data_IF_190869367826
#
_entry.id   IF_190869367826
#
_cell.length_a   1.000
_cell.length_b   1.000
_cell.length_c   1.000
_cell.angle_alpha   90.00
_cell.angle_beta   90.00
_cell.angle_gamma   90.00
#
_symmetry.space_group_name_H-M   'P 1'
#
loop_
_entity.id
_entity.type
_entity.pdbx_description
1 polymer ?
#
# COMPACT_ATOMS: atom_id res chain seq x y z
N UNK A 1 -47.26 10.51 -20.80
CA UNK A 1 -46.01 9.96 -20.68
C UNK A 1 -45.31 10.70 -19.30
N UNK A 2 -44.99 9.40 -18.62
CA UNK A 2 -44.47 9.29 -17.10
C UNK A 2 -42.57 9.38 -17.51
N UNK A 3 -42.51 10.32 -17.74
CA UNK A 3 -40.89 11.12 -17.67
C UNK A 3 -40.47 11.46 -16.45
N UNK A 4 -39.57 11.10 -16.13
CA UNK A 4 -38.45 12.09 -14.75
C UNK A 4 -38.38 13.30 -15.08
N UNK A 5 -38.30 14.37 -14.23
CA UNK A 5 -38.14 14.98 -14.62
C UNK A 5 -36.67 15.97 -15.09
N UNK A 6 -35.97 16.57 -15.65
CA UNK A 6 -34.64 16.72 -16.25
C UNK A 6 -33.49 17.09 -15.24
N UNK A 7 -32.44 16.04 -14.86
CA UNK A 7 -31.43 16.64 -13.92
C UNK A 7 -31.11 18.36 -14.10
N UNK A 8 -31.07 18.31 -12.34
CA UNK A 8 -30.44 19.77 -12.35
C UNK A 8 -29.47 20.39 -12.31
N UNK A 9 -27.86 19.48 -12.84
CA UNK A 9 -26.98 19.84 -12.77
C UNK A 9 -26.44 19.77 -14.39
N UNK A 10 -25.93 21.23 -14.17
CA UNK A 10 -25.19 21.80 -15.45
C UNK A 10 -24.66 20.58 -16.78
N UNK A 11 -23.53 19.49 -15.76
CA UNK A 11 -23.47 18.25 -16.83
C UNK A 11 -24.20 17.48 -16.13
N UNK A 12 -25.13 16.47 -16.29
CA UNK A 12 -25.65 15.52 -15.97
C UNK A 12 -24.53 14.14 -16.26
N UNK A 13 -25.00 13.22 -15.39
CA UNK A 13 -24.61 12.28 -15.28
C UNK A 13 -25.69 11.43 -16.95
N UNK A 14 -25.44 10.30 -17.69
CA UNK A 14 -25.90 9.50 -18.22
C UNK A 14 -26.95 8.89 -17.89
N UNK A 15 -26.65 8.27 -16.63
CA UNK A 15 -27.51 7.89 -15.42
C UNK A 15 -28.69 8.52 -15.14
N UNK A 16 -28.22 9.80 -15.12
CA UNK A 16 -29.09 10.85 -14.36
C UNK A 16 -30.07 11.48 -15.29
N UNK A 17 -29.55 11.29 -16.78
CA UNK A 17 -30.40 11.57 -17.85
C UNK A 17 -31.57 10.97 -18.13
N UNK A 18 -31.09 9.10 -17.65
CA UNK A 18 -32.19 8.23 -17.83
C UNK A 18 -32.91 8.06 -16.26
N UNK A 19 -32.27 8.58 -15.30
CA UNK A 19 -32.75 8.22 -14.18
C UNK A 19 -32.79 6.85 -13.55
N UNK A 20 -31.75 6.22 -13.87
CA UNK A 20 -31.30 4.55 -14.07
C UNK A 20 -30.64 4.59 -12.25
N UNK A 21 -30.80 3.83 -11.70
CA UNK A 21 -30.78 3.71 -10.14
C UNK A 21 -29.77 2.68 -10.13
N UNK A 22 -29.18 2.53 -8.91
CA UNK A 22 -27.86 1.43 -8.55
C UNK A 22 -28.89 0.45 -8.84
N UNK A 23 -29.95 -0.09 -8.14
CA UNK A 23 -30.58 -0.94 -8.58
C UNK A 23 -30.67 -1.42 -10.20
N UNK A 24 -30.90 -0.60 -10.67
CA UNK A 24 -31.80 -0.89 -12.27
C UNK A 24 -29.95 -1.58 -13.26
N UNK A 25 -28.78 -0.83 -12.36
CA UNK A 25 -26.98 -1.58 -12.61
C UNK A 25 -26.83 -2.86 -12.54
N UNK A 26 -28.09 -3.55 -11.32
CA UNK A 26 -27.69 -5.02 -11.45
C UNK A 26 -28.48 -6.20 -12.81
N UNK A 27 -29.44 -4.96 -13.61
CA UNK A 27 -30.47 -5.56 -14.60
C UNK A 27 -29.33 -6.58 -15.48
N UNK A 28 -30.08 -7.62 -15.86
CA UNK A 28 -29.40 -8.32 -17.08
C UNK A 28 -29.75 -7.44 -18.05
N UNK A 29 -28.22 -7.47 -19.35
CA UNK A 29 -27.70 -6.59 -20.31
C UNK A 29 -28.85 -6.71 -20.96
N UNK A 30 -29.92 -7.31 -21.27
CA UNK A 30 -31.02 -7.54 -22.31
C UNK A 30 -31.74 -7.01 -21.71
N UNK A 31 -32.26 -6.79 -20.23
CA UNK A 31 -33.31 -6.28 -19.55
C UNK A 31 -33.03 -4.56 -20.14
N UNK A 32 -32.00 -4.34 -19.10
CA UNK A 32 -31.12 -2.84 -19.35
C UNK A 32 -31.32 -2.46 -21.12
N UNK A 33 -30.90 -3.10 -21.56
CA UNK A 33 -30.81 -2.53 -23.10
C UNK A 33 -32.52 -1.66 -23.45
N UNK A 34 -33.33 -3.29 -23.04
CA UNK A 34 -35.01 -2.89 -23.26
C UNK A 34 -35.24 -1.59 -22.64
N UNK A 35 -35.26 -1.36 -21.51
CA UNK A 35 -35.13 -0.21 -20.33
C UNK A 35 -34.67 1.11 -21.13
N UNK A 36 -33.60 1.07 -21.38
CA UNK A 36 -32.85 2.00 -21.78
C UNK A 36 -33.19 2.69 -23.45
N UNK A 37 -34.14 1.80 -24.52
CA UNK A 37 -34.45 1.95 -25.88
C UNK A 37 -35.59 2.29 -25.46
N UNK A 38 -36.40 2.04 -24.49
CA UNK A 38 -37.79 2.40 -24.03
C UNK A 38 -37.83 4.00 -23.57
N UNK A 39 -36.68 4.49 -22.54
CA UNK A 39 -36.16 5.69 -22.16
C UNK A 39 -36.30 6.63 -22.91
N UNK A 40 -35.31 6.23 -23.94
CA UNK A 40 -34.54 6.84 -25.15
C UNK A 40 -35.54 7.31 -26.29
N UNK A 41 -36.39 6.44 -26.41
CA UNK A 41 -37.51 6.78 -27.63
C UNK A 41 -38.31 7.76 -27.34
N UNK A 42 -38.61 7.58 -25.98
CA UNK A 42 -39.61 8.89 -25.02
C UNK A 42 -38.81 10.14 -25.02
N UNK A 43 -37.30 10.34 -24.95
CA UNK A 43 -36.62 11.36 -24.88
C UNK A 43 -37.11 12.09 -25.94
N UNK A 44 -36.21 11.31 -27.43
CA UNK A 44 -36.54 11.57 -28.84
C UNK A 44 -37.96 11.98 -29.42
N UNK A 45 -38.95 11.66 -28.35
CA UNK A 45 -39.80 12.29 -28.95
C UNK A 45 -40.37 13.53 -28.36
N UNK A 46 -39.84 13.75 -27.03
CA UNK A 46 -39.98 14.82 -26.61
C UNK A 46 -39.09 16.04 -26.81
N UNK A 47 -37.50 15.83 -27.78
CA UNK A 47 -36.54 16.75 -27.56
C UNK A 47 -35.83 16.41 -28.99
N UNK A 48 -36.47 16.52 -29.86
CA UNK A 48 -36.23 15.79 -31.30
C UNK A 48 -36.61 17.27 -31.75
N UNK A 49 -35.22 17.95 -32.79
CA UNK A 49 -35.30 19.43 -33.38
C UNK A 49 -36.68 19.27 -34.11
N UNK A 50 -37.20 18.05 -34.57
CA UNK A 50 -38.36 18.48 -35.76
C UNK A 50 -39.74 18.47 -34.90
N UNK A 51 -39.44 17.15 -34.32
CA UNK A 51 -40.94 17.43 -33.33
C UNK A 51 -41.32 18.22 -32.20
N UNK A 52 -40.13 19.07 -31.74
CA UNK A 52 -40.52 19.64 -30.48
C UNK A 52 -40.26 21.36 -30.67
N UNK A 53 -40.54 21.77 -31.93
CA UNK A 53 -40.87 23.40 -32.68
C UNK A 53 -41.82 23.58 -32.18
N UNK A 54 -43.26 22.83 -32.21
CA UNK A 54 -44.01 23.27 -31.68
C UNK A 54 -44.79 22.59 -30.19
N UNK A 55 -43.62 22.18 -29.64
CA UNK A 55 -43.74 21.65 -28.50
C UNK A 55 -43.63 22.81 -27.09
N UNK A 56 -44.54 23.10 -26.45
CA UNK A 56 -44.35 24.21 -25.12
C UNK A 56 -43.36 23.30 -24.01
N UNK A 57 -42.59 23.42 -23.80
CA UNK A 57 -41.94 22.61 -22.62
C UNK A 57 -41.53 23.52 -21.56
N UNK A 58 -41.79 23.14 -20.47
CA UNK A 58 -41.71 24.23 -19.16
C UNK A 58 -41.02 22.91 -18.42
N UNK A 59 -39.66 24.13 -17.91
CA UNK A 59 -38.31 23.45 -17.05
C UNK A 59 -38.65 24.88 -16.15
N UNK A 60 -38.28 24.12 -14.59
CA UNK A 60 -39.02 25.60 -13.72
C UNK A 60 -39.69 26.48 -13.92
N UNK A 61 -40.81 26.49 -14.50
CA UNK A 61 -42.07 27.56 -14.81
C UNK A 61 -41.21 27.98 -15.87
N UNK A 62 -40.45 28.01 -16.66
CA UNK A 62 -39.85 28.79 -18.01
C UNK A 62 -40.43 27.71 -18.85
N UNK A 63 -40.79 29.06 -20.12
CA UNK A 63 -40.09 28.09 -21.55
C UNK A 63 -38.71 27.58 -21.68
N UNK A 64 -38.68 26.72 -22.21
CA UNK A 64 -37.03 25.97 -22.85
C UNK A 64 -37.44 27.01 -23.91
N UNK A 65 -36.11 27.29 -24.39
CA UNK A 65 -35.22 27.63 -25.76
C UNK A 65 -35.64 27.01 -26.63
N UNK A 66 -35.37 26.86 -27.77
CA UNK A 66 -35.01 25.80 -28.68
C UNK A 66 -33.40 25.43 -28.93
N UNK A 67 -32.63 26.27 -28.47
CA UNK A 67 -31.27 26.05 -28.17
C UNK A 67 -31.03 25.15 -27.09
N UNK A 68 -32.06 25.06 -26.01
CA UNK A 68 -31.63 23.79 -24.63
C UNK A 68 -32.08 22.72 -25.13
N UNK A 69 -33.79 22.83 -25.86
CA UNK A 69 -34.38 21.87 -26.18
C UNK A 69 -32.89 20.85 -27.19
N UNK A 70 -32.36 21.36 -28.12
CA UNK A 70 -30.89 20.79 -28.97
C UNK A 70 -30.35 20.30 -28.55
N UNK A 71 -29.08 20.89 -26.95
CA UNK A 71 -28.54 21.01 -25.98
C UNK A 71 -28.91 19.49 -25.42
N UNK A 72 -30.21 19.70 -24.89
CA UNK A 72 -31.00 17.98 -24.04
C UNK A 72 -31.09 16.98 -24.82
N UNK A 73 -31.51 17.00 -26.28
CA UNK A 73 -31.15 16.14 -27.42
C UNK A 73 -29.82 15.62 -27.53
N UNK A 74 -28.99 16.50 -27.64
CA UNK A 74 -27.23 16.22 -28.11
C UNK A 74 -26.98 15.43 -26.81
N UNK A 75 -27.31 15.37 -25.77
CA UNK A 75 -26.92 14.84 -24.28
C UNK A 75 -27.65 13.82 -24.11
N UNK A 76 -28.89 13.67 -24.41
CA UNK A 76 -30.05 12.29 -24.73
C UNK A 76 -29.02 10.95 -25.27
N UNK A 77 -28.56 11.34 -26.71
CA UNK A 77 -28.01 11.22 -27.71
C UNK A 77 -26.84 10.64 -27.27
N UNK A 78 -25.63 11.33 -26.72
CA UNK A 78 -24.85 10.98 -25.98
C UNK A 78 -24.58 9.95 -25.14
N UNK A 79 -25.34 9.77 -24.06
CA UNK A 79 -25.60 9.23 -22.93
C UNK A 79 -26.38 7.92 -23.59
N UNK A 80 -27.25 7.87 -24.55
CA UNK A 80 -27.70 6.64 -25.13
C UNK A 80 -26.20 5.74 -25.62
N UNK A 81 -25.57 6.62 -26.45
CA UNK A 81 -24.15 5.94 -27.21
C UNK A 81 -23.24 5.33 -26.21
N UNK A 82 -22.92 5.70 -25.13
CA UNK A 82 -22.31 5.65 -23.73
C UNK A 82 -22.91 4.22 -22.69
N UNK A 83 -24.01 4.37 -22.89
CA UNK A 83 -25.12 2.93 -21.93
C UNK A 83 -25.52 2.08 -23.21
N UNK A 84 -25.70 2.58 -23.93
CA UNK A 84 -26.63 1.38 -25.11
C UNK A 84 -25.15 -0.03 -24.90
N UNK A 85 -23.58 0.04 -25.32
CA UNK A 85 -22.59 -0.99 -25.52
C UNK A 85 -21.96 -0.88 -23.71
N UNK A 86 -22.07 -2.54 -23.16
CA UNK A 86 -21.07 -2.82 -22.08
C UNK A 86 -20.08 -2.45 -21.89
N UNK A 87 -19.23 -2.11 -23.00
CA UNK A 87 -17.59 -1.95 -22.45
C UNK A 87 -17.56 -0.77 -22.27
N UNK A 88 -18.42 0.49 -22.90
CA UNK A 88 -18.47 1.89 -22.79
C UNK A 88 -19.01 2.03 -21.44
N UNK A 89 -20.17 1.55 -21.01
CA UNK A 89 -20.98 2.04 -19.70
C UNK A 89 -19.93 1.49 -18.43
N UNK A 90 -19.21 0.35 -18.92
CA UNK A 90 -18.00 0.08 -17.68
C UNK A 90 -17.20 0.64 -17.68
N UNK A 91 -16.59 1.31 -18.58
CA UNK A 91 -15.55 2.08 -18.79
C UNK A 91 -16.03 3.40 -18.22
N UNK A 92 -17.25 4.06 -18.66
CA UNK A 92 -17.87 5.46 -18.24
C UNK A 92 -18.01 4.89 -16.31
N UNK A 93 -18.63 3.87 -15.95
CA UNK A 93 -18.99 3.70 -14.64
C UNK A 93 -17.54 3.78 -13.53
N UNK A 94 -16.51 2.92 -14.53
CA UNK A 94 -14.76 2.87 -13.61
C UNK A 94 -14.11 4.56 -13.71
N UNK A 95 -14.77 5.48 -14.76
CA UNK A 95 -14.12 6.59 -14.42
C UNK A 95 -14.93 7.86 -13.59
N UNK A 96 -16.28 7.47 -13.52
CA UNK A 96 -17.47 8.08 -12.48
C UNK A 96 -17.05 7.82 -11.02
N UNK A 97 -16.81 6.31 -10.45
CA UNK A 97 -16.41 5.87 -9.44
C UNK A 97 -14.59 6.37 -9.14
N UNK A 98 -14.15 6.68 -9.73
CA UNK A 98 -12.78 7.31 -9.37
C UNK A 98 -12.53 8.47 -9.36
N UNK A 99 -13.50 9.52 -9.11
CA UNK A 99 -13.62 10.81 -8.38
C UNK A 99 -12.68 11.35 -6.87
N UNK A 100 -11.38 11.95 -6.94
CA UNK A 100 -10.67 12.24 -6.29
C UNK A 100 -10.94 12.86 -4.65
N UNK A 101 -12.79 13.07 -4.04
CA UNK A 101 -12.43 13.88 -3.38
C UNK A 101 -13.16 12.37 -1.97
N UNK A 102 -13.08 11.27 -2.35
CA UNK A 102 -12.56 10.24 -1.57
C UNK A 102 -12.05 9.19 -0.76
N UNK A 103 -10.49 9.76 -1.98
CA UNK A 103 -9.48 8.44 -2.05
C UNK A 103 -8.62 9.66 -1.35
N UNK A 104 -7.93 8.17 -0.33
CA UNK A 104 -6.81 8.55 0.73
C UNK A 104 -5.45 8.60 -0.59
N UNK A 105 -5.04 9.46 -0.33
CA UNK A 105 -4.17 10.04 -0.74
C UNK A 105 -2.45 9.26 -0.52
N UNK A 106 -2.45 8.05 -1.24
CA UNK A 106 -1.11 7.30 -1.38
C UNK A 106 0.17 7.90 -1.22
N UNK A 107 0.85 7.93 -0.50
CA UNK A 107 1.94 8.18 -0.03
C UNK A 107 3.78 6.98 -0.78
N UNK A 108 3.96 7.26 -2.04
CA UNK A 108 4.52 6.18 -2.38
C UNK A 108 6.15 5.83 -1.38
N UNK A 109 6.63 6.48 -0.33
CA UNK A 109 7.85 6.22 0.62
C UNK A 109 7.41 5.53 1.31
N UNK A 110 6.07 5.35 2.42
CA UNK A 110 5.51 4.63 3.16
C UNK A 110 4.84 3.85 3.16
N UNK A 111 4.27 3.03 2.40
CA UNK A 111 3.41 2.04 2.43
C UNK A 111 3.62 0.82 1.81
N UNK A 112 3.90 -0.29 2.00
CA UNK A 112 4.22 -1.50 1.59
C UNK A 112 3.02 -1.95 0.75
N UNK A 113 3.76 -2.85 -0.55
CA UNK A 113 2.89 -2.89 -1.53
C UNK A 113 1.25 -3.67 -1.16
N UNK A 114 0.23 -3.27 -1.06
CA UNK A 114 -1.04 -3.49 -1.09
C UNK A 114 -2.00 -3.62 -2.25
N UNK A 115 -3.08 -5.00 -2.05
CA UNK A 115 -3.94 -4.10 -3.07
C UNK A 115 -4.85 -3.12 -3.39
N UNK A 116 -4.56 -2.50 -1.75
CA UNK A 116 -5.48 -1.15 -1.91
C UNK A 116 -4.64 -0.23 -2.19
N UNK A 117 -3.42 0.06 -2.38
CA UNK A 117 -2.19 0.92 -3.14
C UNK A 117 -2.11 0.98 -4.03
N UNK A 118 -2.20 -0.27 -4.59
CA UNK A 118 -2.27 -0.53 -5.95
C UNK A 118 -3.47 0.28 -7.25
N UNK A 119 -4.55 -0.06 -6.32
CA UNK A 119 -5.94 0.63 -6.70
C UNK A 119 -5.19 2.26 -6.62
N UNK A 120 -5.15 2.50 -5.64
CA UNK A 120 -4.99 3.77 -5.22
C UNK A 120 -3.78 4.88 -6.33
N UNK A 121 -2.98 3.82 -6.57
CA UNK A 121 -1.82 4.12 -7.35
C UNK A 121 -2.92 4.20 -9.33
N UNK A 122 -3.13 3.28 -9.61
CA UNK A 122 -4.09 3.12 -10.90
C UNK A 122 -5.20 4.24 -10.64
N UNK A 123 -5.84 4.95 -10.27
CA UNK A 123 -6.85 5.65 -9.89
C UNK A 123 -6.13 7.21 -10.00
N UNK A 124 -4.70 7.06 -9.33
CA UNK A 124 -3.67 7.85 -9.36
C UNK A 124 -3.59 8.53 -10.97
N UNK A 125 -2.92 7.49 -11.82
CA UNK A 125 -2.33 7.28 -13.32
C UNK A 125 -3.71 7.46 -14.42
N UNK A 126 -4.84 7.52 -13.87
CA UNK A 126 -6.26 7.57 -14.46
C UNK A 126 -6.92 9.13 -14.91
N UNK A 127 -5.89 9.45 -13.57
CA UNK A 127 -6.66 11.31 -13.81
C UNK A 127 -5.31 12.50 -14.21
N UNK A 128 -4.31 12.26 -14.52
CA UNK A 128 -3.82 13.24 -15.24
C UNK A 128 -4.52 13.58 -16.23
N UNK A 129 -4.78 15.05 -16.50
CA UNK A 129 -5.65 15.65 -17.18
C UNK A 129 -5.88 15.55 -18.99
N UNK A 130 -5.24 14.31 -19.47
CA UNK A 130 -4.74 13.71 -20.56
C UNK A 130 -6.11 12.63 -20.47
N UNK A 131 -6.29 12.15 -19.38
CA UNK A 131 -7.24 10.63 -19.62
C UNK A 131 -8.54 10.94 -19.24
N UNK A 132 -9.62 11.67 -19.92
CA UNK A 132 -10.61 12.40 -19.68
C UNK A 132 -11.55 11.26 -20.31
N UNK A 133 -12.71 10.95 -20.17
CA UNK A 133 -13.49 9.53 -20.93
C UNK A 133 -13.60 10.07 -22.15
N UNK A 134 -13.65 11.19 -22.41
CA UNK A 134 -13.95 11.65 -23.66
C UNK A 134 -12.74 11.81 -24.84
N UNK A 135 -11.76 12.01 -24.37
CA UNK A 135 -10.10 12.02 -24.77
C UNK A 135 -9.82 10.66 -24.89
N UNK A 136 -9.33 9.86 -24.31
CA UNK A 136 -8.94 8.37 -23.67
C UNK A 136 -10.15 7.59 -24.00
N UNK A 137 -11.15 7.46 -24.46
CA UNK A 137 -12.03 6.00 -24.23
C UNK A 137 -11.08 4.55 -24.20
N UNK A 138 -10.10 4.85 -25.22
CA UNK A 138 -9.61 3.71 -25.89
C UNK A 138 -8.76 2.90 -23.98
N UNK A 139 -8.34 3.81 -23.20
CA UNK A 139 -7.69 3.60 -22.34
C UNK A 139 -9.03 3.29 -20.91
N UNK A 140 -10.15 3.52 -20.86
CA UNK A 140 -10.84 2.89 -20.33
C UNK A 140 -11.65 1.85 -20.01
N UNK A 141 -11.72 2.07 -21.66
CA UNK A 141 -12.69 0.16 -22.52
C UNK A 141 -11.35 -0.57 -22.51
N UNK A 142 -10.05 -0.45 -21.81
CA UNK A 142 -8.91 -1.23 -22.14
C UNK A 142 -9.74 -2.63 -20.76
N UNK A 143 -10.15 -3.57 -21.33
CA UNK A 143 -10.16 -4.71 -19.99
C UNK A 143 -9.02 -5.96 -20.15
N UNK A 144 -8.78 -5.96 -20.93
CA UNK A 144 -7.63 -7.24 -21.20
C UNK A 144 -6.09 -6.88 -21.58
N UNK A 145 -5.18 -6.85 -21.31
CA UNK A 145 -3.89 -6.86 -21.84
C UNK A 145 -3.70 -6.64 -23.20
N UNK A 146 -4.04 -7.28 -23.96
CA UNK A 146 -4.32 -6.95 -25.59
C UNK A 146 -4.74 -5.56 -26.02
N UNK A 147 -5.69 -5.01 -24.82
CA UNK A 147 -6.73 -3.89 -25.25
C UNK A 147 -5.51 -2.76 -24.87
N UNK A 148 -4.97 -2.72 -23.42
CA UNK A 148 -3.60 -2.26 -23.32
C UNK A 148 -2.62 -2.01 -24.23
N UNK A 149 -2.18 -3.14 -24.49
CA UNK A 149 -1.17 -3.43 -25.35
C UNK A 149 -1.19 -2.49 -26.79
N UNK A 150 -2.76 -2.58 -27.34
CA UNK A 150 -3.19 -1.92 -28.66
C UNK A 150 -3.13 -0.49 -27.95
N UNK A 151 -3.76 -0.15 -27.28
CA UNK A 151 -3.71 1.65 -26.92
C UNK A 151 -1.82 2.35 -26.62
N UNK A 152 -1.16 1.17 -25.95
CA UNK A 152 -0.36 2.40 -25.76
C UNK A 152 0.88 2.28 -26.81
N UNK A 153 1.06 0.74 -27.65
CA UNK A 153 2.15 0.81 -28.43
C UNK A 153 0.83 0.85 -30.09
N UNK A 154 -0.05 1.23 -30.07
CA UNK A 154 -0.81 1.10 -31.48
C UNK A 154 -0.76 0.26 -32.72
N UNK A 155 -0.16 -0.94 -31.72
CA UNK A 155 -0.27 -1.73 -32.84
C UNK A 155 -0.64 -3.64 -32.34
N UNK A 156 -1.15 -4.66 -33.15
CA UNK A 156 -1.36 -5.56 -31.91
C UNK A 156 -1.12 -6.54 -31.32
N UNK A 157 -1.25 -7.11 -30.56
CA UNK A 157 -0.25 -8.36 -29.93
C UNK A 157 0.24 -8.94 -30.12
N UNK A 158 1.49 -9.13 -29.99
CA UNK A 158 3.12 -10.21 -30.83
C UNK A 158 2.24 -11.51 -30.77
N UNK A 159 1.95 -11.64 -31.90
CA UNK A 159 1.58 -13.28 -32.14
C UNK A 159 2.01 -14.50 -31.53
N UNK A 160 2.09 -15.61 -31.18
CA UNK A 160 3.08 -16.62 -31.25
C UNK A 160 4.29 -17.03 -31.82
N UNK A 161 4.06 -16.63 -33.24
CA UNK A 161 5.11 -16.72 -34.04
C UNK A 161 5.72 -15.58 -33.80
N UNK A 162 5.86 -14.52 -33.37
CA UNK A 162 6.58 -13.70 -33.50
C UNK A 162 7.61 -13.56 -31.86
N UNK A 163 6.48 -14.31 -31.23
CA UNK A 163 7.71 -14.61 -29.95
C UNK A 163 8.27 -15.77 -30.06
N UNK A 164 8.02 -16.49 -30.69
CA UNK A 164 8.91 -17.50 -30.95
C UNK A 164 10.43 -17.16 -31.90
N UNK A 165 9.88 -16.27 -33.14
CA UNK A 165 11.29 -16.03 -33.42
C UNK A 165 11.68 -15.12 -32.49
N UNK A 166 11.41 -14.15 -31.33
CA UNK A 166 12.48 -13.62 -30.20
C UNK A 166 12.51 -14.70 -29.31
N UNK A 167 12.32 -15.69 -29.03
CA UNK A 167 12.13 -16.28 -28.04
C UNK A 167 14.17 -16.48 -27.18
N UNK A 168 14.81 -16.82 -28.05
CA UNK A 168 15.97 -17.06 -27.48
C UNK A 168 17.24 -15.46 -27.41
N UNK A 169 16.39 -14.27 -27.46
CA UNK A 169 16.66 -12.79 -27.10
C UNK A 169 16.07 -12.86 -25.73
N UNK A 170 14.73 -13.02 -25.68
CA UNK A 170 13.93 -12.34 -24.77
C UNK A 170 14.68 -13.83 -23.42
N UNK A 171 15.11 -15.06 -23.81
CA UNK A 171 15.71 -15.96 -22.66
C UNK A 171 17.08 -15.40 -22.04
N UNK A 172 18.10 -14.55 -23.01
CA UNK A 172 19.23 -14.25 -22.59
C UNK A 172 19.21 -13.22 -22.00
N UNK A 173 18.12 -12.14 -21.96
CA UNK A 173 17.79 -10.60 -21.37
C UNK A 173 17.20 -11.41 -19.95
N UNK A 174 16.29 -12.32 -19.50
CA UNK A 174 16.16 -13.05 -18.45
C UNK A 174 17.09 -13.18 -17.84
N UNK A 175 17.68 -14.19 -18.30
CA UNK A 175 19.12 -14.67 -17.56
C UNK A 175 20.10 -13.88 -17.38
N UNK A 176 20.20 -12.53 -18.10
CA UNK A 176 20.96 -11.59 -17.70
C UNK A 176 20.55 -11.03 -16.58
N UNK A 177 19.07 -10.69 -16.15
CA UNK A 177 18.70 -9.95 -15.00
C UNK A 177 18.93 -11.10 -13.95
N UNK A 178 18.78 -12.56 -14.22
CA UNK A 178 18.53 -12.97 -13.53
C UNK A 178 20.04 -13.22 -12.18
N UNK A 179 20.96 -13.62 -13.16
CA UNK A 179 22.53 -13.46 -12.69
C UNK A 179 22.85 -11.88 -12.19
N UNK A 180 22.67 -11.03 -12.88
CA UNK A 180 22.68 -9.21 -12.08
C UNK A 180 22.18 -9.78 -10.74
N UNK A 181 20.72 -10.08 -10.23
CA UNK A 181 19.93 -10.21 -9.37
C UNK A 181 20.80 -11.31 -7.90
N UNK A 182 21.05 -12.50 -8.90
CA UNK A 182 21.62 -13.69 -7.87
C UNK A 182 22.81 -13.19 -7.56
N UNK A 183 24.05 -12.34 -8.48
CA UNK A 183 25.11 -11.47 -7.31
C UNK A 183 25.30 -10.39 -5.96
N UNK A 184 24.09 -9.94 -6.54
CA UNK A 184 23.91 -8.87 -5.75
C UNK A 184 23.46 -9.88 -4.64
N UNK A 185 22.59 -10.87 -4.30
CA UNK A 185 22.19 -11.48 -2.86
C UNK A 185 23.11 -11.95 -2.82
N UNK A 186 24.24 -12.82 -3.86
CA UNK A 186 25.50 -13.07 -2.84
C UNK A 186 26.29 -12.36 -2.39
N UNK A 187 26.57 -10.79 -2.98
CA UNK A 187 27.57 -9.84 -2.44
C UNK A 187 26.66 -9.61 -0.99
N UNK A 188 25.78 -9.01 -0.98
CA UNK A 188 24.83 -9.02 0.31
C UNK A 188 25.15 -9.95 1.29
N UNK A 189 24.81 -11.19 0.94
CA UNK A 189 24.74 -12.59 2.03
C UNK A 189 26.33 -12.38 2.22
N UNK A 190 27.52 -12.29 1.31
CA UNK A 190 28.89 -12.29 2.24
C UNK A 190 29.15 -11.09 3.11
N UNK A 191 28.60 -10.18 2.46
CA UNK A 191 29.02 -9.21 3.84
C UNK A 191 28.65 -9.11 4.95
N UNK A 192 27.09 -9.72 5.48
CA UNK A 192 26.24 -10.11 6.65
C UNK A 192 27.27 -11.64 6.80
N UNK A 193 28.11 -12.29 6.39
CA UNK A 193 28.68 -13.41 6.63
C UNK A 193 30.18 -12.50 7.22
N UNK A 194 30.73 -11.95 6.79
CA UNK A 194 31.90 -10.96 7.41
C UNK A 194 31.31 -10.40 8.42
N UNK A 195 30.57 -9.45 8.84
CA UNK A 195 29.84 -9.05 10.10
C UNK A 195 29.80 -10.31 11.40
N UNK A 196 29.28 -11.05 10.46
CA UNK A 196 28.93 -12.46 11.65
C UNK A 196 30.10 -12.93 12.40
N UNK A 197 31.04 -13.36 11.41
CA UNK A 197 32.53 -13.73 11.63
C UNK A 197 33.09 -12.69 12.73
N UNK A 198 33.15 -11.72 11.90
CA UNK A 198 33.71 -10.43 13.19
C UNK A 198 33.05 -10.69 14.02
N UNK A 199 32.02 -10.20 14.40
CA UNK A 199 31.41 -10.15 15.81
C UNK A 199 31.36 -11.51 16.55
N UNK A 200 31.49 -12.54 16.32
CA UNK A 200 32.05 -13.98 16.76
C UNK A 200 33.42 -13.89 17.09
N UNK A 201 34.44 -13.63 16.65
CA UNK A 201 35.54 -12.95 17.08
C UNK A 201 36.02 -12.56 18.55
N UNK A 202 35.52 -11.68 18.25
CA UNK A 202 34.82 -10.03 19.20
C UNK A 202 34.05 -10.96 20.49
N UNK A 203 33.22 -11.65 20.04
CA UNK A 203 32.54 -12.23 21.53
C UNK A 203 33.51 -12.95 21.86
N UNK A 204 34.22 -14.25 21.42
CA UNK A 204 34.72 -15.14 21.71
C UNK A 204 36.25 -14.87 22.46
N UNK A 205 37.21 -13.44 21.84
CA UNK A 205 37.74 -12.46 22.58
C UNK A 205 37.22 -12.34 23.94
N UNK A 206 36.29 -11.60 24.02
CA UNK A 206 35.78 -11.15 25.09
C UNK A 206 35.14 -12.33 26.46
N UNK A 207 34.85 -13.42 25.63
CA UNK A 207 34.37 -14.51 26.19
C UNK A 207 35.44 -15.25 27.07
N UNK A 208 36.62 -14.89 26.34
CA UNK A 208 38.43 -15.66 26.75
C UNK A 208 38.81 -14.83 27.87
N UNK A 209 38.44 -13.19 27.72
CA UNK A 209 39.07 -12.13 28.42
C UNK A 209 38.21 -12.78 30.22
N UNK A 210 36.67 -12.75 29.85
CA UNK A 210 35.95 -13.24 30.89
C UNK A 210 35.97 -14.34 31.42
N UNK A 211 36.85 -15.73 30.76
CA UNK A 211 36.87 -16.34 31.51
C UNK A 211 38.46 -16.55 31.92
N UNK A 212 39.78 -15.83 31.42
CA UNK A 212 40.63 -15.38 32.29
C UNK A 212 40.38 -14.65 33.20
N UNK A 213 39.64 -13.92 33.45
CA UNK A 213 39.19 -13.35 34.62
C UNK A 213 38.41 -14.16 35.73
N UNK A 214 37.88 -14.83 35.38
CA UNK A 214 36.85 -16.10 35.89
C UNK A 214 37.96 -16.55 36.99
N UNK A 215 39.01 -17.34 36.14
CA UNK A 215 40.11 -18.29 36.65
C UNK A 215 40.75 -17.75 37.59
N UNK A 216 41.70 -16.14 37.51
CA UNK A 216 42.07 -15.43 38.58
C UNK A 216 41.17 -15.04 39.28
N UNK A 217 39.92 -14.97 39.37
CA UNK A 217 38.58 -14.36 40.83
C UNK A 217 39.04 -12.68 40.29
N UNK A 218 38.84 -12.46 38.92
CA UNK A 218 39.28 -10.71 39.01
C UNK A 218 40.74 -10.33 39.55
N UNK A 219 41.13 -11.03 39.55
CA UNK A 219 42.85 -10.32 40.15
C UNK A 219 43.02 -10.52 42.08
N UNK A 220 41.40 -10.78 42.80
CA UNK A 220 41.35 -11.21 43.51
C UNK A 220 42.12 -12.31 44.39
N UNK A 221 43.12 -12.91 43.52
CA UNK A 221 43.65 -14.27 44.43
C UNK A 221 42.91 -15.63 44.52
N UNK A 222 44.09 -16.78 45.13
CA UNK A 222 43.32 -18.00 44.85
C UNK A 222 43.17 -18.77 46.22
N UNK A 223 43.74 -17.74 47.31
CA UNK A 223 44.45 -17.78 48.55
C UNK A 223 43.08 -18.47 49.64
N UNK A 224 43.30 -19.45 50.26
CA UNK A 224 42.17 -19.15 51.62
C UNK A 224 41.84 -18.21 52.23
N UNK A 225 43.21 -16.93 52.27
CA UNK A 225 42.44 -15.35 53.36
C UNK A 225 41.79 -14.99 52.12
N UNK A 226 42.42 -15.30 51.01
CA UNK A 226 41.47 -14.17 49.85
C UNK A 226 40.13 -14.82 49.34
N UNK A 227 39.95 -16.11 49.26
CA UNK A 227 38.46 -16.55 49.54
C UNK A 227 37.79 -15.81 50.61
N UNK A 228 38.29 -16.05 51.86
CA UNK A 228 37.53 -15.00 52.62
C UNK A 228 37.41 -13.93 53.20
N UNK A 229 38.11 -12.97 52.35
CA UNK A 229 38.15 -11.82 52.12
C UNK A 229 36.83 -11.76 51.19
N UNK A 230 36.92 -12.13 49.75
CA UNK A 230 35.47 -11.85 49.11
C UNK A 230 34.67 -12.21 49.88
N UNK A 231 34.29 -13.42 50.10
CA UNK A 231 33.24 -13.38 51.33
C UNK A 231 32.74 -12.65 52.00
N UNK A 232 33.70 -11.60 52.99
CA UNK A 232 33.01 -11.00 53.31
C UNK A 232 33.10 -9.54 52.58
N UNK A 233 33.27 -9.67 51.96
CA UNK A 233 33.27 -8.33 51.02
C UNK A 233 31.77 -8.76 50.49
N UNK A 234 31.44 -9.41 49.61
CA UNK A 234 30.02 -10.25 49.20
C UNK A 234 28.79 -10.09 49.83
N UNK A 235 29.06 -10.49 51.55
CA UNK A 235 28.36 -10.19 52.58
C UNK A 235 27.92 -9.06 53.03
N UNK A 236 29.05 -8.06 52.88
CA UNK A 236 29.14 -6.61 53.38
C UNK A 236 27.93 -6.02 52.19
N UNK A 237 28.20 -6.20 50.90
CA UNK A 237 27.64 -6.00 49.87
C UNK A 237 25.87 -5.96 49.75
N UNK A 238 25.54 -7.45 50.11
CA UNK A 238 24.42 -8.19 50.87
C UNK A 238 23.53 -7.27 51.94
N UNK A 239 24.24 -7.33 52.82
CA UNK A 239 23.76 -6.51 54.03
C UNK A 239 23.56 -5.00 53.23
N UNK A 240 24.47 -4.26 53.32
CA UNK A 240 24.24 -2.54 52.66
C UNK A 240 23.17 -2.78 51.89
N UNK A 241 22.81 -3.32 50.90
CA UNK A 241 21.09 -3.14 49.66
C UNK A 241 20.05 -4.01 50.49
N UNK A 242 20.07 -4.80 51.51
CA UNK A 242 19.15 -5.19 52.29
C UNK A 242 18.47 -4.33 52.85
N UNK A 243 19.64 -3.54 54.08
CA UNK A 243 18.66 -2.84 54.66
C UNK A 243 19.08 -1.38 54.17
N UNK A 244 18.68 -1.10 53.19
CA UNK A 244 18.61 0.55 52.78
C UNK A 244 16.95 1.15 53.62
N UNK A 245 16.73 0.85 55.05
CA UNK A 245 16.20 1.42 55.92
C UNK A 245 17.09 1.73 56.81
N UNK A 246 17.31 1.21 57.40
CA UNK A 246 18.37 1.43 58.42
C UNK A 246 19.62 1.75 58.81
N UNK A 247 20.47 3.04 59.47
CA UNK A 247 21.79 3.23 59.17
C UNK A 247 22.61 2.06 59.41
N UNK A 248 23.05 1.42 58.56
CA UNK A 248 24.32 0.49 58.89
C UNK A 248 25.34 1.07 58.61
N UNK A 249 26.71 1.66 59.62
CA UNK A 249 27.49 2.64 59.50
C UNK A 249 28.73 1.41 58.54
N UNK A 250 28.45 1.62 56.98
CA UNK A 250 29.44 0.87 56.45
C UNK A 250 31.24 1.00 57.16
N UNK A 251 31.71 1.75 57.99
CA UNK A 251 32.88 1.95 58.31
C UNK A 251 33.21 0.59 59.52
N UNK A 252 32.29 0.61 60.49
CA UNK A 252 32.07 -0.47 61.66
C UNK A 252 32.16 -2.02 60.88
N UNK A 253 31.31 -2.16 59.99
CA UNK A 253 31.36 -3.74 59.23
C UNK A 253 32.40 -3.67 58.31
N UNK A 254 33.48 -2.49 58.05
CA UNK A 254 34.85 -3.04 57.59
C UNK A 254 35.59 -3.26 58.89
N UNK A 255 35.32 -2.68 59.84
CA UNK A 255 36.32 -2.86 60.95
C UNK A 255 36.21 -4.26 61.79
N UNK A 256 34.70 -4.77 61.70
CA UNK A 256 34.85 -6.08 61.69
C UNK A 256 35.37 -6.96 60.59
N UNK A 257 35.38 -6.58 59.75
CA UNK A 257 35.68 -7.88 58.71
C UNK A 257 37.57 -7.90 58.39
N UNK A 258 37.88 -6.69 58.83
CA UNK A 258 39.04 -6.74 59.18
C UNK A 258 39.92 -7.45 60.34
N UNK A 259 38.81 -7.39 61.49
CA UNK A 259 39.82 -8.01 62.49
C UNK A 259 39.37 -9.54 62.71
N UNK A 260 38.33 -9.83 61.64
CA UNK A 260 37.75 -11.22 61.42
C UNK A 260 39.61 -12.00 60.51
N UNK A 261 39.50 -11.29 59.66
CA UNK A 261 40.73 -11.67 58.90
C UNK A 261 42.13 -11.38 59.61
N UNK A 262 42.60 -10.95 60.10
CA UNK A 262 43.85 -10.89 61.44
C UNK A 262 43.76 -11.76 62.00
N UNK A 263 42.43 -12.13 62.94
CA UNK A 263 42.49 -13.43 63.69
C UNK A 263 42.52 -15.11 62.85
N UNK A 264 42.28 -14.60 61.68
CA UNK A 264 42.26 -15.95 60.62
C UNK A 264 43.64 -16.39 60.28
N UNK A 265 44.15 -15.01 59.66
CA UNK A 265 45.79 -15.00 59.67
C UNK A 265 46.73 -16.01 60.77
N UNK A 266 46.06 -15.11 62.33
CA UNK A 266 46.82 -15.70 63.44
C UNK A 266 47.04 -17.10 63.12
N UNK A 267 45.61 -17.89 63.15
CA UNK A 267 45.09 -18.98 63.17
C UNK A 267 46.28 -20.26 61.96
N UNK A 268 46.37 -19.20 60.98
CA UNK A 268 46.93 -20.28 59.74
C UNK A 268 48.35 -20.59 60.29
N UNK A 269 49.12 -19.20 60.71
CA UNK A 269 50.27 -19.52 61.46
C UNK A 269 51.06 -20.20 62.01
N UNK A 270 49.68 -20.74 62.93
CA UNK A 270 50.40 -21.82 63.83
C UNK A 270 50.15 -23.36 64.11
#
# INVERSE_FOLDING_TARGET
>A
MNLHPWPNKRNPSPYEIFDLSDGDMSLSQLEMNKLLKKKYVSYVKLYHPDLSKNLQIYHKGSLLSENIKRQRFDQVQEAYDILKDPRRRVAFRRYTTNNWDEAPRYNQNTAPFSKQNYEAYRRAQGHRSSKSFKADEEFWSAGTWEDYYKMKYNRAPPTKEELEKNKYKILAGVLLVASLAFSLQIMLALDRTNEYLLQSRLTNLQVMEDLQHSTDNYGDGLQPLDRMRRFLISRRSTLLMKEKGDIVDDTDLKNQDDELLIKYAQKVEK
#
